data_IF_883273040854
#
_entry.id   IF_883273040854
#
_cell.length_a   1.000
_cell.length_b   1.000
_cell.length_c   1.000
_cell.angle_alpha   90.00
_cell.angle_beta   90.00
_cell.angle_gamma   90.00
#
_symmetry.space_group_name_H-M   'P 1'
#
loop_
_entity.id
_entity.type
_entity.pdbx_description
1 polymer ?
#
# COMPACT_ATOMS: atom_id res chain seq x y z
N UNK A 1 -18.69 -14.91 -2.67
CA UNK A 1 -17.20 -15.37 -1.50
C UNK A 1 -16.80 -13.99 -1.41
N UNK A 2 -16.57 -13.22 -0.53
CA UNK A 2 -15.14 -12.36 -0.20
C UNK A 2 -13.91 -12.37 -0.87
N UNK A 3 -13.31 -11.58 -1.72
CA UNK A 3 -11.92 -11.80 -1.86
C UNK A 3 -11.45 -11.21 -0.93
N UNK A 4 -10.06 -11.80 -0.45
CA UNK A 4 -9.20 -11.84 0.54
C UNK A 4 -8.44 -10.49 -0.12
N UNK A 5 -7.83 -9.47 0.80
CA UNK A 5 -7.09 -8.23 0.55
C UNK A 5 -7.89 -7.58 -0.34
N UNK A 6 -8.45 -7.36 -0.27
CA UNK A 6 -9.57 -7.06 -1.62
C UNK A 6 -8.75 -5.61 -2.10
N UNK A 7 -8.78 -4.43 -1.06
CA UNK A 7 -8.15 -3.31 -1.44
C UNK A 7 -6.86 -3.24 -2.68
N UNK A 8 -5.68 -3.89 -1.81
CA UNK A 8 -4.70 -4.15 -2.77
C UNK A 8 -4.38 -5.03 -3.76
N UNK A 9 -5.37 -5.44 -3.87
CA UNK A 9 -5.54 -6.81 -5.05
C UNK A 9 -6.43 -5.39 -6.45
N UNK A 10 -7.10 -4.85 -5.40
CA UNK A 10 -8.03 -3.53 -7.01
C UNK A 10 -6.73 -2.83 -6.64
N UNK A 11 -5.61 -2.13 -6.43
CA UNK A 11 -4.82 -1.38 -6.24
C UNK A 11 -4.13 -1.67 -7.27
N UNK A 12 -3.54 -3.04 -7.55
CA UNK A 12 -2.66 -3.84 -8.64
C UNK A 12 -3.56 -3.55 -9.33
N UNK A 13 -4.62 -4.25 -9.43
CA UNK A 13 -5.78 -3.83 -11.23
C UNK A 13 -5.51 -2.79 -11.60
N UNK A 14 -5.94 -1.81 -10.87
CA UNK A 14 -5.80 -0.32 -11.16
C UNK A 14 -4.79 0.48 -12.11
N UNK A 15 -2.94 -0.42 -11.00
CA UNK A 15 -2.05 -0.03 -12.14
C UNK A 15 -1.76 -0.68 -13.26
N UNK A 16 -2.34 -1.90 -13.26
CA UNK A 16 -2.23 -2.69 -14.59
C UNK A 16 -3.10 -2.29 -15.89
N UNK A 17 -3.90 -1.46 -15.28
CA UNK A 17 -5.04 -0.50 -16.19
C UNK A 17 -4.55 0.95 -15.99
N UNK A 18 -3.57 0.93 -15.87
CA UNK A 18 -3.05 2.59 -16.09
C UNK A 18 -3.47 3.51 -15.38
N UNK A 19 -4.26 3.30 -13.87
CA UNK A 19 -4.75 3.78 -13.40
C UNK A 19 -4.10 4.16 -12.15
N UNK A 20 -4.83 5.06 -10.75
CA UNK A 20 -4.15 5.22 -9.55
C UNK A 20 -4.94 5.04 -8.51
N UNK A 21 -4.64 5.38 -7.28
CA UNK A 21 -5.68 5.25 -5.88
C UNK A 21 -6.04 6.42 -6.18
N UNK A 22 -6.11 7.31 -6.99
CA UNK A 22 -7.16 8.05 -7.22
C UNK A 22 -8.81 7.88 -7.58
N UNK A 23 -8.82 6.32 -8.05
CA UNK A 23 -9.92 6.25 -8.61
C UNK A 23 -10.96 6.19 -7.11
N UNK A 24 -10.75 5.82 -5.91
CA UNK A 24 -10.86 5.24 -4.64
C UNK A 24 -11.81 6.54 -4.39
N UNK A 25 -11.52 7.88 -4.65
CA UNK A 25 -11.60 9.27 -4.24
C UNK A 25 -13.40 9.21 -4.63
N UNK A 26 -13.73 8.97 -5.88
CA UNK A 26 -15.26 8.80 -6.46
C UNK A 26 -16.00 7.98 -7.00
N UNK A 27 -14.76 6.62 -7.32
CA UNK A 27 -15.14 6.64 -8.61
C UNK A 27 -15.35 4.85 -8.06
N UNK A 28 -14.53 4.19 -7.03
CA UNK A 28 -14.92 3.46 -6.99
C UNK A 28 -14.97 3.62 -4.96
N UNK A 29 -15.74 2.37 -4.72
CA UNK A 29 -16.22 1.84 -3.25
C UNK A 29 -16.39 0.59 -2.82
N UNK A 30 -15.40 0.49 -1.76
CA UNK A 30 -15.15 -1.54 -0.90
C UNK A 30 -15.83 -0.88 0.41
N UNK A 31 -16.60 -1.80 0.48
CA UNK A 31 -17.51 -1.90 1.37
C UNK A 31 -17.55 -3.10 2.29
N UNK A 32 -17.51 -3.28 3.59
CA UNK A 32 -18.10 -4.84 4.23
C UNK A 32 -19.51 -4.59 5.60
N UNK A 33 -19.99 -5.21 5.30
CA UNK A 33 -21.48 -5.13 5.75
C UNK A 33 -21.38 -5.75 7.36
N UNK A 34 -20.22 -6.42 7.63
CA UNK A 34 -20.19 -7.29 8.68
C UNK A 34 -21.19 -8.62 8.88
N UNK A 35 -21.26 -8.99 8.14
CA UNK A 35 -22.27 -10.26 7.54
C UNK A 35 -21.52 -11.59 7.59
N UNK A 36 -19.72 -11.09 7.51
CA UNK A 36 -19.08 -12.32 7.68
C UNK A 36 -18.76 -13.37 6.75
N UNK A 37 -19.05 -12.02 5.21
CA UNK A 37 -18.83 -12.31 3.97
C UNK A 37 -17.62 -11.42 3.38
N UNK A 38 -17.06 -10.64 3.73
CA UNK A 38 -15.98 -9.95 4.08
C UNK A 38 -16.05 -8.48 2.97
N UNK A 39 -14.90 -8.07 2.53
CA UNK A 39 -15.18 -7.03 2.02
C UNK A 39 -15.43 -7.23 0.23
N UNK A 40 -16.12 -6.23 -0.65
CA UNK A 40 -16.46 -6.23 -1.74
C UNK A 40 -16.49 -4.88 -2.45
N UNK A 41 -16.44 -5.05 -3.69
CA UNK A 41 -16.77 -3.70 -4.66
C UNK A 41 -17.79 -3.27 -4.80
N UNK A 42 -18.98 -2.21 -4.05
CA UNK A 42 -20.02 -1.77 -3.93
C UNK A 42 -20.38 -0.77 -5.20
N UNK A 43 -19.24 -0.06 -5.29
CA UNK A 43 -19.36 1.25 -6.75
C UNK A 43 -18.00 0.81 -7.53
N UNK A 44 -18.54 0.44 -8.63
CA UNK A 44 -17.10 0.77 -9.31
C UNK A 44 -17.74 1.37 -10.61
N UNK A 45 -16.70 2.72 -10.82
CA UNK A 45 -17.40 3.49 -12.54
C UNK A 45 -16.18 4.21 -12.71
N UNK A 46 -14.92 2.99 -12.53
CA UNK A 46 -14.25 3.69 -13.61
C UNK A 46 -13.60 3.92 -15.07
N UNK A 47 -13.34 4.93 -15.68
CA UNK A 47 -13.53 5.32 -17.41
C UNK A 47 -12.59 4.45 -17.89
N UNK A 48 -13.46 3.58 -18.74
CA UNK A 48 -12.53 2.81 -19.65
C UNK A 48 -12.13 1.71 -19.14
N UNK A 49 -12.26 1.56 -17.45
CA UNK A 49 -12.00 -0.08 -16.83
C UNK A 49 -13.02 -0.60 -16.57
N UNK A 50 -13.22 -2.36 -17.24
CA UNK A 50 -13.90 -2.94 -16.55
C UNK A 50 -14.04 -3.33 -14.96
N UNK A 51 -15.02 -3.54 -14.32
CA UNK A 51 -15.21 -4.20 -12.82
C UNK A 51 -14.56 -5.13 -13.01
N UNK A 52 -13.00 -5.89 -11.88
CA UNK A 52 -12.44 -7.30 -12.24
C UNK A 52 -13.29 -7.88 -11.30
N UNK A 53 -13.71 -9.35 -11.86
CA UNK A 53 -13.80 -10.43 -11.57
C UNK A 53 -13.04 -10.91 -10.32
N UNK A 54 -13.48 -11.69 -9.10
CA UNK A 54 -13.34 -12.13 -8.18
C UNK A 54 -11.77 -13.29 -8.81
N UNK A 55 -11.52 -13.56 -9.95
CA UNK A 55 -10.60 -14.31 -10.43
C UNK A 55 -9.74 -13.65 -10.61
N UNK A 56 -10.02 -12.40 -11.53
CA UNK A 56 -8.63 -11.59 -12.05
C UNK A 56 -8.01 -10.79 -10.75
N UNK A 57 -8.78 -10.44 -9.27
CA UNK A 57 -8.24 -9.94 -8.21
C UNK A 57 -7.54 -11.21 -7.97
N UNK A 58 -8.10 -12.22 -7.55
CA UNK A 58 -7.40 -13.37 -6.89
C UNK A 58 -5.81 -14.06 -7.48
N UNK A 59 -5.71 -13.78 -9.38
CA UNK A 59 -4.52 -13.67 -9.89
C UNK A 59 -3.92 -12.61 -9.35
N UNK A 60 -4.04 -11.58 -8.85
CA UNK A 60 -2.89 -10.78 -8.14
C UNK A 60 -2.78 -10.70 -6.60
N UNK A 61 -2.66 -11.79 -6.22
CA UNK A 61 -2.62 -12.16 -4.67
C UNK A 61 -1.23 -11.59 -4.37
N UNK A 62 -0.24 -12.42 -5.17
CA UNK A 62 1.16 -12.80 -4.70
C UNK A 62 1.38 -11.03 -4.88
N UNK A 63 1.83 -10.66 -5.85
CA UNK A 63 1.52 -9.14 -6.22
C UNK A 63 0.74 -8.13 -5.14
N UNK A 64 -0.21 -8.54 -4.65
CA UNK A 64 -1.05 -7.58 -3.61
C UNK A 64 -0.47 -7.85 -2.04
N UNK A 65 -0.16 -8.76 -1.82
CA UNK A 65 0.26 -9.59 -0.66
C UNK A 65 2.07 -8.92 -0.47
N UNK A 66 2.94 -8.87 -1.57
CA UNK A 66 4.36 -8.12 -1.47
C UNK A 66 4.29 -6.21 -1.03
N UNK A 67 3.05 -6.09 -2.05
CA UNK A 67 2.83 -4.79 -1.88
C UNK A 67 2.17 -4.20 -0.71
N UNK A 68 1.78 -4.98 -0.05
CA UNK A 68 1.10 -4.36 1.37
C UNK A 68 2.24 -5.07 2.29
N UNK A 69 2.95 -5.50 1.96
CA UNK A 69 3.83 -5.59 3.56
C UNK A 69 4.95 -4.90 3.13
N UNK A 70 5.44 -4.43 1.79
CA UNK A 70 6.52 -3.31 1.75
C UNK A 70 5.76 -1.83 2.04
N UNK A 71 4.32 -1.52 1.84
CA UNK A 71 3.83 -0.67 2.49
C UNK A 71 3.58 -0.66 4.28
N UNK A 72 4.05 -1.95 4.89
CA UNK A 72 4.10 -1.63 6.43
C UNK A 72 5.17 -1.12 6.49
N UNK A 73 6.29 -1.77 5.23
CA UNK A 73 8.11 -1.46 5.88
C UNK A 73 8.09 -0.28 5.85
N UNK A 74 7.40 0.52 4.67
CA UNK A 74 7.95 2.27 4.49
C UNK A 74 7.09 2.92 5.77
N UNK A 75 5.71 2.23 5.93
CA UNK A 75 5.64 2.80 7.31
C UNK A 75 6.19 2.76 8.75
N UNK A 76 7.07 1.92 9.33
CA UNK A 76 7.75 1.01 10.26
C UNK A 76 9.05 2.09 10.04
N UNK A 77 9.81 2.35 8.99
CA UNK A 77 10.90 2.89 8.44
C UNK A 77 10.44 4.61 8.77
N UNK A 78 9.60 5.26 8.11
CA UNK A 78 9.76 6.58 8.29
C UNK A 78 9.23 6.79 10.19
N UNK A 79 7.92 5.45 10.42
CA UNK A 79 8.17 6.04 12.21
C UNK A 79 9.69 5.82 12.55
N UNK A 80 10.90 5.10 12.04
CA UNK A 80 11.93 4.97 12.94
C UNK A 80 13.21 6.23 12.39
N UNK A 81 12.57 6.35 11.82
CA UNK A 81 13.34 7.66 10.79
C UNK A 81 13.15 9.03 11.65
N UNK A 82 12.00 9.25 12.05
CA UNK A 82 11.82 10.15 13.22
C UNK A 82 10.81 11.45 12.35
N UNK A 83 11.15 12.72 13.01
CA UNK A 83 10.38 14.40 12.30
C UNK A 83 11.71 14.89 11.75
N UNK A 84 11.15 15.31 10.47
CA UNK A 84 12.25 15.70 9.30
C UNK A 84 12.62 16.60 10.05
N UNK A 85 12.10 17.56 10.89
CA UNK A 85 13.35 18.54 11.65
C UNK A 85 14.54 18.12 12.12
N UNK A 86 13.88 16.63 13.39
CA UNK A 86 15.10 16.60 14.07
C UNK A 86 16.13 15.87 13.14
N UNK A 87 15.88 14.96 12.11
CA UNK A 87 16.81 14.47 11.18
C UNK A 87 17.35 15.64 10.30
N UNK A 88 17.09 16.84 10.11
CA UNK A 88 17.99 18.00 9.83
C UNK A 88 18.86 18.80 10.88
N UNK A 89 18.69 18.46 12.21
CA UNK A 89 19.69 19.08 13.36
C UNK A 89 20.67 17.58 13.30
N UNK A 90 19.67 16.15 13.43
CA UNK A 90 21.57 15.54 13.49
C UNK A 90 22.25 15.24 12.00
N UNK A 91 21.73 16.13 10.64
CA UNK A 91 22.53 16.01 9.95
C UNK A 91 23.58 17.27 10.39
N UNK A 92 22.95 18.07 10.75
CA UNK A 92 23.91 18.95 10.95
C UNK A 92 25.05 19.11 12.11
N UNK A 93 24.18 17.85 13.21
CA UNK A 93 25.55 17.98 14.26
C UNK A 93 26.79 16.89 13.54
N UNK A 94 26.32 15.34 12.99
CA UNK A 94 26.99 14.68 12.73
C UNK A 94 26.17 14.05 11.70
N UNK A 95 26.51 14.29 10.33
CA UNK A 95 25.56 13.43 9.23
C UNK A 95 26.51 11.94 9.11
N UNK A 96 27.22 11.48 9.38
CA UNK A 96 28.42 10.03 9.24
C UNK A 96 27.12 9.17 9.98
N UNK A 97 26.83 10.01 11.62
CA UNK A 97 26.00 9.32 12.49
C UNK A 97 24.75 9.26 11.95
N UNK A 98 24.02 10.08 11.43
CA UNK A 98 22.70 9.78 10.74
C UNK A 98 22.22 9.24 9.61
N UNK A 99 23.57 8.95 8.95
CA UNK A 99 23.50 8.02 7.67
C UNK A 99 23.40 6.53 8.41
N UNK A 100 24.37 6.06 9.64
CA UNK A 100 24.65 5.15 9.83
C UNK A 100 23.43 4.63 10.70
N UNK A 101 23.04 5.48 11.26
CA UNK A 101 21.21 5.26 11.88
C UNK A 101 19.94 5.00 10.66
N UNK A 102 20.27 5.78 9.47
CA UNK A 102 19.30 5.69 8.47
C UNK A 102 19.43 3.96 7.58
N UNK A 103 20.93 3.78 7.72
CA UNK A 103 21.54 2.38 6.90
C UNK A 103 20.76 1.20 8.07
N UNK A 104 21.39 1.58 9.23
CA UNK A 104 20.53 0.30 9.90
C UNK A 104 19.09 -0.09 10.06
N UNK A 105 18.22 1.40 10.59
CA UNK A 105 16.45 0.96 9.74
C UNK A 105 16.52 0.34 8.65
N UNK A 106 16.81 0.92 7.56
CA UNK A 106 16.75 -0.07 6.43
C UNK A 106 17.08 -1.96 6.44
N UNK A 107 18.23 -2.01 7.30
CA UNK A 107 18.65 -3.40 7.39
C UNK A 107 18.21 -3.71 8.31
N UNK A 108 17.54 -3.01 9.46
CA UNK A 108 16.34 -3.74 10.02
C UNK A 108 15.33 -3.86 9.38
N UNK A 109 14.73 -3.14 8.72
CA UNK A 109 13.41 -3.49 7.67
C UNK A 109 13.55 -3.48 5.98
N UNK A 110 14.14 -4.19 5.77
CA UNK A 110 14.01 -4.79 4.47
C UNK A 110 12.27 -5.05 3.66
N UNK A 111 12.59 -4.41 2.85
CA UNK A 111 11.37 -5.06 1.40
C UNK A 111 11.80 -5.79 0.70
N UNK A 112 10.07 -6.58 0.72
CA UNK A 112 10.20 -7.74 -0.18
C UNK A 112 10.59 -7.45 -1.68
#
# INVERSE_FOLDING_TARGET
>A
MAVDNLYWKVVKYLEANSKTTDEFTSNILLQNDSDGNGDYIKIWNVSGVTKPTDSQLNALASTATTEQNNHKIRKTRKRAYGEIGDQLDEIYKDIDAWKARIKKIKDDNPKE
#
